data_IF_069151546897
#
_entry.id   IF_069151546897
#
_cell.length_a   1.000
_cell.length_b   1.000
_cell.length_c   1.000
_cell.angle_alpha   90.00
_cell.angle_beta   90.00
_cell.angle_gamma   90.00
#
_symmetry.space_group_name_H-M   'P 1'
#
loop_
_entity.id
_entity.type
_entity.pdbx_description
1 polymer ?
#
# COMPACT_ATOMS: atom_id res chain seq x y z
N UNK A 1 37.56 -10.85 12.33
CA UNK A 1 36.17 -10.45 12.07
C UNK A 1 35.93 -9.92 10.95
N UNK A 2 35.38 -11.13 9.53
CA UNK A 2 35.13 -10.61 8.44
C UNK A 2 33.95 -10.56 7.79
N UNK A 3 34.21 -8.98 7.44
CA UNK A 3 32.97 -8.33 7.02
C UNK A 3 32.38 -9.10 5.38
N UNK A 4 31.24 -9.17 6.01
CA UNK A 4 30.00 -10.07 4.43
C UNK A 4 30.29 -9.02 3.65
N UNK A 5 30.61 -8.74 2.70
CA UNK A 5 29.78 -8.80 1.18
C UNK A 5 28.72 -8.95 1.20
N UNK A 6 27.92 -8.30 1.05
CA UNK A 6 26.25 -8.44 0.67
C UNK A 6 26.50 -8.66 -1.01
N UNK A 7 25.88 -10.15 -1.02
CA UNK A 7 26.08 -9.99 -2.52
C UNK A 7 24.58 -9.17 -3.60
N UNK A 8 24.05 -8.00 -3.94
CA UNK A 8 23.20 -7.07 -3.94
C UNK A 8 22.30 -7.65 -5.16
N UNK A 9 21.77 -8.87 -4.52
CA UNK A 9 20.81 -9.30 -5.47
C UNK A 9 19.01 -8.85 -5.20
N UNK A 10 19.25 -9.82 -3.62
CA UNK A 10 17.91 -9.17 -3.03
C UNK A 10 16.90 -7.59 -3.11
N UNK A 11 15.58 -7.53 -3.27
CA UNK A 11 14.77 -6.42 -3.13
C UNK A 11 14.48 -6.08 -1.54
N UNK A 12 14.18 -5.18 -1.41
CA UNK A 12 13.53 -4.80 0.34
C UNK A 12 12.19 -4.80 -0.01
N UNK A 13 11.99 -5.80 -0.30
CA UNK A 13 10.02 -6.03 -0.21
C UNK A 13 9.62 -6.83 0.87
N UNK A 14 9.17 -6.48 2.12
CA UNK A 14 8.51 -7.30 3.16
C UNK A 14 6.64 -6.95 3.32
N UNK A 15 5.90 -8.16 3.41
CA UNK A 15 6.64 -9.45 3.11
C UNK A 15 7.01 -10.17 1.95
N UNK A 16 8.12 -10.57 1.87
CA UNK A 16 8.99 -11.40 0.76
C UNK A 16 7.72 -11.71 -0.12
N UNK A 17 7.93 -11.33 -1.59
CA UNK A 17 6.83 -11.93 -2.58
C UNK A 17 6.65 -13.56 -3.54
N UNK A 18 6.09 -13.46 -3.46
CA UNK A 18 5.98 -15.20 -3.85
C UNK A 18 7.26 -15.29 -5.04
N UNK A 19 7.20 -14.80 -5.90
CA UNK A 19 8.21 -14.96 -7.33
C UNK A 19 8.27 -13.24 -7.51
N UNK A 20 9.91 -13.08 -7.78
CA UNK A 20 10.28 -12.23 -8.45
C UNK A 20 11.55 -12.36 -9.54
N UNK A 21 12.00 -11.45 -10.21
CA UNK A 21 13.09 -11.81 -11.15
C UNK A 21 13.29 -10.17 -11.43
N UNK A 22 14.68 -9.88 -10.84
CA UNK A 22 15.60 -8.74 -11.56
C UNK A 22 15.60 -8.40 -13.06
N UNK A 23 15.94 -7.30 -13.74
CA UNK A 23 16.24 -6.76 -15.01
C UNK A 23 17.30 -6.09 -14.70
N UNK A 24 17.89 -5.56 -15.94
CA UNK A 24 18.94 -4.24 -16.15
C UNK A 24 18.23 -2.50 -16.22
N UNK A 25 18.95 -2.15 -15.37
CA UNK A 25 17.78 -0.78 -15.50
C UNK A 25 17.02 -0.62 -14.69
N UNK A 26 16.83 0.73 -14.61
CA UNK A 26 15.66 1.30 -13.22
C UNK A 26 14.10 2.17 -13.80
N UNK A 27 13.33 2.24 -13.41
CA UNK A 27 12.03 3.32 -13.90
C UNK A 27 12.51 4.25 -12.87
N UNK A 28 12.19 5.49 -13.54
CA UNK A 28 12.43 7.21 -12.35
C UNK A 28 11.46 8.01 -12.77
N UNK A 29 10.70 8.10 -11.58
CA UNK A 29 9.74 8.87 -11.02
C UNK A 29 10.21 10.15 -11.40
N UNK A 30 9.54 11.22 -11.98
CA UNK A 30 9.46 12.68 -12.34
C UNK A 30 8.20 13.60 -12.41
N UNK A 31 8.94 14.53 -12.14
CA UNK A 31 7.50 15.81 -12.25
C UNK A 31 6.58 15.48 -13.72
N UNK A 32 6.63 14.90 -14.39
CA UNK A 32 5.91 14.44 -15.57
C UNK A 32 4.99 12.98 -15.39
N UNK A 33 6.02 12.11 -14.87
CA UNK A 33 5.21 10.67 -14.18
C UNK A 33 3.54 10.98 -13.97
N UNK A 34 3.11 9.97 -14.63
CA UNK A 34 1.39 10.45 -14.72
C UNK A 34 1.20 8.80 -13.68
N UNK A 35 0.22 8.91 -13.29
CA UNK A 35 -0.62 7.42 -12.89
C UNK A 35 -1.90 7.38 -13.33
N UNK A 36 -2.04 6.35 -14.77
CA UNK A 36 -2.81 5.84 -15.32
C UNK A 36 -3.59 4.69 -14.49
N UNK A 37 -4.77 4.61 -14.81
CA UNK A 37 -5.88 3.32 -14.57
C UNK A 37 -7.02 3.28 -14.96
N UNK A 38 -7.72 1.87 -15.03
CA UNK A 38 -9.29 1.46 -15.34
C UNK A 38 -9.78 2.54 -13.78
N UNK A 39 -11.56 2.26 -14.14
CA UNK A 39 -12.34 2.59 -13.26
C UNK A 39 -12.35 2.01 -11.66
N UNK A 40 -11.69 0.78 -12.26
CA UNK A 40 -12.21 -0.12 -10.71
C UNK A 40 -10.58 -0.03 -9.86
N UNK A 41 -9.63 0.66 -10.64
CA UNK A 41 -8.16 0.85 -9.70
C UNK A 41 -8.49 2.30 -9.38
N UNK A 42 -9.14 2.82 -10.09
CA UNK A 42 -9.09 4.80 -9.57
C UNK A 42 -9.36 4.92 -8.34
N UNK A 43 -9.30 4.21 -6.96
CA UNK A 43 -9.42 4.23 -5.87
C UNK A 43 -7.79 4.28 -5.37
N UNK A 44 -7.27 3.11 -5.86
CA UNK A 44 -6.30 2.96 -5.50
C UNK A 44 -5.36 3.74 -5.94
N UNK A 45 -5.04 4.12 -7.76
CA UNK A 45 -4.18 5.36 -8.03
C UNK A 45 -4.26 6.32 -7.02
N UNK A 46 -5.39 6.84 -6.72
CA UNK A 46 -5.57 7.93 -6.30
C UNK A 46 -5.07 8.00 -4.65
N UNK A 47 -5.20 6.64 -4.11
CA UNK A 47 -4.86 6.68 -3.10
C UNK A 47 -2.44 6.71 -3.09
N UNK A 48 -2.47 5.81 -4.30
CA UNK A 48 -1.17 5.89 -4.48
C UNK A 48 -0.27 7.43 -4.96
N UNK A 49 -1.29 8.33 -5.56
CA UNK A 49 -0.94 9.43 -5.73
C UNK A 49 -1.06 10.44 -4.52
N UNK A 50 -1.65 10.09 -3.88
CA UNK A 50 -1.45 11.07 -2.31
C UNK A 50 -0.89 10.84 -1.49
N UNK A 51 -0.05 9.43 -1.49
CA UNK A 51 1.23 8.57 -0.35
C UNK A 51 2.57 9.05 -1.43
N UNK A 52 2.88 10.00 -2.36
CA UNK A 52 3.51 9.92 -3.53
C UNK A 52 4.14 11.38 -3.52
N UNK A 53 2.86 12.07 -3.73
CA UNK A 53 2.98 13.71 -3.89
C UNK A 53 3.57 14.20 -2.72
N UNK A 54 3.68 13.74 -1.44
CA UNK A 54 3.98 14.91 -0.56
C UNK A 54 5.79 14.80 -0.56
N UNK A 55 6.13 13.52 -0.45
CA UNK A 55 7.56 13.27 -0.55
C UNK A 55 8.22 13.29 -1.42
N UNK A 56 7.83 13.24 -2.73
CA UNK A 56 8.44 13.64 -4.36
C UNK A 56 8.17 15.24 -4.41
N UNK A 57 7.20 15.98 -4.29
CA UNK A 57 6.53 17.28 -4.66
C UNK A 57 6.37 16.90 -6.02
N UNK A 58 5.86 16.26 -6.59
CA UNK A 58 5.34 15.51 -7.82
C UNK A 58 3.56 15.96 -8.23
N UNK A 59 3.37 16.48 -9.88
CA UNK A 59 1.69 16.43 -8.95
C UNK A 59 1.31 14.87 -9.37
N UNK A 60 1.89 14.02 -10.20
CA UNK A 60 1.30 12.48 -10.63
C UNK A 60 -0.44 12.74 -11.13
N UNK A 61 -0.04 13.22 -11.85
CA UNK A 61 -1.63 13.84 -12.26
C UNK A 61 -2.56 11.98 -12.45
N UNK A 62 -3.82 12.27 -12.47
CA UNK A 62 -4.50 10.69 -12.43
C UNK A 62 -5.41 10.53 -13.64
N UNK A 63 -5.00 10.11 -15.06
CA UNK A 63 -5.26 9.48 -16.20
C UNK A 63 -6.04 8.46 -16.10
N UNK A 64 -7.22 8.27 -17.35
CA UNK A 64 -7.74 7.18 -17.35
C UNK A 64 -6.28 5.75 -18.70
N UNK A 65 -6.51 4.74 -18.26
CA UNK A 65 -5.91 4.00 -18.94
C UNK A 65 -6.14 3.83 -20.46
N UNK A 66 -7.05 3.74 -20.71
CA UNK A 66 -7.57 3.46 -22.12
C UNK A 66 -7.04 4.55 -22.94
N UNK A 67 -7.00 6.00 -22.73
CA UNK A 67 -6.17 7.15 -23.54
C UNK A 67 -4.78 6.64 -23.21
N UNK A 68 -3.89 6.46 -23.16
CA UNK A 68 -2.84 6.44 -22.54
C UNK A 68 -2.34 4.60 -22.69
N UNK A 69 -2.47 4.05 -22.73
CA UNK A 69 -1.85 2.55 -23.02
C UNK A 69 0.00 2.53 -23.04
N UNK A 70 0.15 3.41 -23.80
CA UNK A 70 1.57 4.08 -24.46
C UNK A 70 2.44 5.14 -24.03
N UNK A 71 2.19 5.40 -22.80
CA UNK A 71 2.16 6.92 -22.36
C UNK A 71 3.78 6.30 -21.09
N UNK A 72 5.03 6.58 -22.01
CA UNK A 72 6.36 6.68 -21.66
C UNK A 72 6.15 7.43 -20.34
N UNK A 73 6.91 6.51 -19.11
CA UNK A 73 7.20 7.50 -17.99
C UNK A 73 5.91 7.38 -17.13
N UNK A 74 4.86 6.14 -17.27
CA UNK A 74 3.75 6.21 -16.14
C UNK A 74 3.72 5.47 -15.22
N UNK A 75 2.61 5.32 -14.47
CA UNK A 75 2.31 4.03 -13.57
C UNK A 75 1.19 3.73 -13.66
N UNK A 76 0.99 2.54 -14.28
CA UNK A 76 -0.25 1.81 -14.75
C UNK A 76 -0.99 1.08 -13.98
N UNK A 77 -1.74 1.35 -13.14
CA UNK A 77 -2.78 0.24 -12.49
C UNK A 77 -3.87 -0.34 -13.33
N UNK A 78 -4.02 -1.78 -13.58
CA UNK A 78 -5.20 -2.18 -14.31
C UNK A 78 -5.80 -3.47 -13.61
N UNK A 79 -7.17 -3.57 -13.85
CA UNK A 79 -7.63 -4.71 -13.35
C UNK A 79 -7.92 -5.46 -14.60
N UNK A 80 -7.16 -6.86 -14.87
CA UNK A 80 -7.29 -7.73 -15.67
C UNK A 80 -7.79 -9.05 -15.79
N UNK A 81 -8.80 -9.74 -16.34
CA UNK A 81 -9.38 -10.81 -15.86
C UNK A 81 -8.24 -12.10 -16.25
N UNK A 82 -7.42 -12.28 -17.09
CA UNK A 82 -6.32 -13.23 -17.40
C UNK A 82 -4.91 -12.95 -15.56
N UNK A 83 -5.27 -12.25 -14.59
CA UNK A 83 -4.90 -12.63 -13.30
C UNK A 83 -5.73 -13.06 -12.58
N UNK A 84 -7.21 -13.48 -13.06
CA UNK A 84 -8.03 -14.21 -11.85
C UNK A 84 -7.51 -15.38 -11.40
N UNK A 85 -6.35 -16.28 -11.56
CA UNK A 85 -5.81 -17.20 -11.03
C UNK A 85 -4.93 -16.89 -9.96
N UNK A 86 -4.74 -15.54 -9.46
CA UNK A 86 -3.88 -14.84 -8.62
C UNK A 86 -4.74 -14.79 -7.64
N UNK A 87 -6.14 -14.76 -7.61
CA UNK A 87 -6.93 -14.66 -6.25
C UNK A 87 -7.27 -12.56 -5.93
N UNK A 88 -8.28 -12.43 -5.80
CA UNK A 88 -8.49 -11.34 -5.26
C UNK A 88 -7.31 -10.15 -4.67
N UNK A 89 -6.97 -10.53 -3.79
CA UNK A 89 -5.25 -9.94 -3.50
C UNK A 89 -4.25 -10.43 -3.80
N UNK A 90 -4.42 -10.73 -5.26
CA UNK A 90 -3.04 -11.26 -5.97
C UNK A 90 -2.64 -10.20 -7.00
N UNK A 91 -1.37 -10.06 -7.65
CA UNK A 91 -1.03 -8.86 -8.66
C UNK A 91 -0.02 -9.33 -9.26
N UNK A 92 0.50 -8.68 -10.56
CA UNK A 92 1.73 -8.84 -11.01
C UNK A 92 2.17 -7.53 -11.29
N UNK A 93 4.00 -7.15 -10.55
CA UNK A 93 4.28 -5.52 -10.77
C UNK A 93 5.20 -5.94 -12.00
N UNK A 94 5.42 -5.14 -12.37
CA UNK A 94 6.51 -5.23 -14.27
C UNK A 94 7.05 -4.07 -13.92
N UNK A 95 7.91 -3.34 -13.83
CA UNK A 95 9.14 -2.37 -13.98
C UNK A 95 10.02 -2.49 -14.91
N UNK A 96 9.78 -1.72 -16.21
CA UNK A 96 10.93 -0.99 -17.22
C UNK A 96 11.34 0.19 -17.16
N UNK A 97 12.22 0.49 -17.73
CA UNK A 97 12.62 1.92 -18.17
C UNK A 97 11.73 2.86 -18.30
N UNK A 98 10.51 2.20 -19.06
CA UNK A 98 9.70 3.50 -19.67
C UNK A 98 8.51 3.39 -19.33
N UNK A 99 7.94 2.23 -18.48
CA UNK A 99 6.94 2.25 -17.76
C UNK A 99 6.88 1.24 -16.61
N UNK A 100 5.81 1.45 -15.20
CA UNK A 100 5.58 0.55 -14.37
C UNK A 100 4.11 -0.11 -14.66
N UNK A 101 3.93 -0.80 -14.17
CA UNK A 101 3.21 -1.71 -14.21
C UNK A 101 2.12 -2.32 -12.64
N UNK A 102 1.22 -2.44 -12.38
CA UNK A 102 0.98 -3.42 -11.57
C UNK A 102 -0.75 -3.56 -12.23
N UNK A 103 -1.02 -4.66 -12.14
CA UNK A 103 -1.85 -5.61 -12.73
C UNK A 103 -2.38 -6.60 -12.04
N UNK A 104 -3.60 -6.76 -11.81
CA UNK A 104 -4.48 -7.41 -10.66
C UNK A 104 -6.09 -7.97 -11.36
N UNK A 105 -6.76 -8.78 -10.27
CA UNK A 105 -7.75 -9.51 -10.85
C UNK A 105 -9.28 -8.48 -10.62
N UNK A 106 -8.55 -8.07 -8.85
CA UNK A 106 -9.61 -7.22 -8.46
C UNK A 106 -8.61 -5.74 -7.21
N UNK A 107 -9.34 -4.98 -7.17
CA UNK A 107 -8.94 -3.94 -6.43
C UNK A 107 -8.35 -4.29 -5.29
N UNK A 108 -8.56 -5.35 -4.37
CA UNK A 108 -6.99 -5.50 -3.36
C UNK A 108 -6.29 -5.83 -3.62
N UNK A 109 -5.85 -6.72 -5.11
CA UNK A 109 -4.11 -6.64 -5.69
C UNK A 109 -3.63 -5.83 -6.08
N UNK A 110 -4.56 -4.77 -7.19
CA UNK A 110 -4.20 -3.41 -7.08
C UNK A 110 -3.13 -2.71 -5.87
N UNK A 111 -4.48 -2.67 -5.25
CA UNK A 111 -3.81 -2.33 -3.87
C UNK A 111 -2.52 -2.43 -3.18
N UNK A 112 -2.43 -3.82 -2.75
CA UNK A 112 -1.31 -5.02 -2.11
C UNK A 112 -0.20 -4.60 -3.70
N UNK A 113 -0.33 -4.54 -4.55
CA UNK A 113 0.71 -4.00 -5.28
C UNK A 113 1.28 -2.72 -5.14
N UNK A 114 0.84 -1.96 -5.33
CA UNK A 114 0.98 -0.32 -4.93
C UNK A 114 1.83 -0.35 -3.39
N UNK A 115 1.54 -1.38 -2.30
CA UNK A 115 2.57 -1.11 -1.44
C UNK A 115 3.92 -2.15 -1.26
N UNK A 116 3.75 -2.96 -2.59
CA UNK A 116 5.00 -3.40 -2.68
C UNK A 116 5.42 -2.06 -3.65
N UNK A 117 5.21 -1.96 -4.51
CA UNK A 117 5.86 -0.31 -5.12
C UNK A 117 6.15 0.62 -4.35
N UNK A 118 5.95 1.21 -3.02
CA UNK A 118 6.42 1.74 -2.34
C UNK A 118 7.52 0.97 -1.30
N UNK A 119 7.29 -0.39 -1.39
CA UNK A 119 8.82 -0.33 -0.75
C UNK A 119 9.66 -1.02 -1.54
N UNK A 120 9.64 -0.52 -3.01
CA UNK A 120 10.78 -0.71 -4.06
C UNK A 120 11.28 0.68 -4.05
N UNK A 121 10.49 1.48 -3.67
CA UNK A 121 10.98 3.14 -4.14
C UNK A 121 12.03 3.33 -2.32
N UNK A 122 12.76 4.45 -2.85
CA UNK A 122 13.75 4.98 -1.54
C UNK A 122 12.64 5.19 0.06
N UNK A 123 13.48 4.87 1.41
CA UNK A 123 12.42 4.74 2.09
C UNK A 123 12.35 6.35 2.47
N UNK A 124 12.55 7.14 2.10
CA UNK A 124 12.33 8.52 1.97
C UNK A 124 10.70 8.85 1.73
N UNK A 125 10.12 7.95 0.64
CA UNK A 125 9.15 8.24 -0.24
C UNK A 125 8.06 7.72 1.51
N UNK A 126 8.34 7.02 2.48
CA UNK A 126 7.14 7.68 3.40
C UNK A 126 7.04 8.52 4.25
N UNK A 127 7.91 9.65 3.95
CA UNK A 127 7.96 11.08 4.57
C UNK A 127 6.55 11.76 4.34
N UNK A 128 6.01 12.67 4.81
CA UNK A 128 4.77 13.24 4.68
C UNK A 128 5.35 14.85 4.53
N UNK A 129 6.60 15.38 4.10
CA UNK A 129 6.72 16.21 3.31
C UNK A 129 8.08 16.13 2.15
N UNK A 130 8.01 16.97 1.64
CA UNK A 130 9.02 17.24 0.24
C UNK A 130 10.53 16.89 0.69
N UNK A 131 11.14 16.32 -0.09
CA UNK A 131 12.27 15.70 0.03
C UNK A 131 13.34 15.87 -0.73
N UNK A 132 14.16 17.17 -0.94
CA UNK A 132 15.22 17.80 -1.86
C UNK A 132 16.28 16.68 -2.15
N UNK A 133 16.43 16.38 -4.04
CA UNK A 133 17.60 15.82 -4.26
C UNK A 133 17.80 13.75 -3.79
N UNK A 134 16.55 13.37 -3.73
CA UNK A 134 16.30 12.37 -3.91
C UNK A 134 16.06 11.78 -5.25
N UNK A 135 16.45 10.63 -5.54
CA UNK A 135 16.49 9.83 -6.66
C UNK A 135 14.99 8.70 -6.30
N UNK A 136 14.22 9.22 -7.04
CA UNK A 136 12.63 8.05 -6.86
C UNK A 136 13.10 7.23 -8.04
N UNK A 137 13.30 6.18 -7.78
CA UNK A 137 13.94 5.38 -8.75
C UNK A 137 13.89 3.66 -8.43
N UNK A 138 12.89 2.80 -8.87
CA UNK A 138 12.19 1.60 -8.80
C UNK A 138 13.76 0.72 -10.11
N UNK A 139 14.27 -0.57 -9.64
CA UNK A 139 14.73 -1.09 -10.18
C UNK A 139 14.05 -1.91 -10.79
N UNK A 140 14.25 -2.87 -12.42
CA UNK A 140 13.77 -2.88 -12.90
C UNK A 140 13.30 -4.17 -12.80
N UNK A 141 12.14 -4.76 -12.77
CA UNK A 141 12.05 -6.12 -12.66
C UNK A 141 10.61 -6.63 -12.67
N UNK A 142 10.05 -8.11 -12.71
CA UNK A 142 8.62 -8.54 -12.35
C UNK A 142 8.89 -9.54 -11.08
N UNK A 143 7.68 -9.13 -10.35
CA UNK A 143 6.99 -9.63 -9.13
C UNK A 143 5.98 -10.29 -9.36
N UNK A 144 5.62 -11.75 -9.13
CA UNK A 144 3.90 -12.01 -8.91
C UNK A 144 3.84 -12.59 -7.78
N UNK A 145 2.73 -12.16 -6.94
CA UNK A 145 2.46 -12.03 -5.77
C UNK A 145 0.68 -12.26 -5.24
N UNK A 146 0.65 -13.01 -4.37
CA UNK A 146 -0.46 -13.50 -3.46
C UNK A 146 -0.26 -14.03 -2.28
N UNK A 147 -1.25 -13.45 -1.66
CA UNK A 147 -1.54 -13.85 -0.22
C UNK A 147 -1.15 -15.66 0.32
N UNK A 148 -0.18 -16.14 0.92
CA UNK A 148 -0.56 -17.57 1.21
C UNK A 148 -1.61 -17.84 1.98
N UNK A 149 -2.16 -16.89 3.05
CA UNK A 149 -3.22 -16.80 4.13
C UNK A 149 -4.24 -16.21 3.43
N UNK A 150 -5.32 -16.11 3.14
CA UNK A 150 -6.48 -14.88 3.52
C UNK A 150 -6.55 -14.51 4.87
N UNK A 151 -6.55 -14.52 5.68
CA UNK A 151 -6.14 -14.13 7.36
C UNK A 151 -5.00 -13.63 7.93
N UNK A 152 -4.88 -12.37 7.65
CA UNK A 152 -3.53 -12.02 8.05
C UNK A 152 -4.07 -10.38 9.09
N UNK A 153 -3.82 -10.96 10.44
CA UNK A 153 -4.57 -10.24 11.37
C UNK A 153 -3.59 -9.57 12.36
N UNK A 154 -3.53 -8.09 13.04
CA UNK A 154 -3.33 -7.41 13.82
C UNK A 154 -4.01 -7.23 14.87
N UNK A 155 -4.44 -7.84 16.21
CA UNK A 155 -5.22 -7.25 17.60
C UNK A 155 -4.77 -5.92 18.35
N UNK A 156 -5.15 -4.94 18.56
CA UNK A 156 -5.08 -3.71 19.20
C UNK A 156 -6.00 -3.81 20.30
N UNK A 157 -5.23 -4.14 21.61
CA UNK A 157 -5.62 -3.97 22.77
C UNK A 157 -6.09 -2.22 23.40
N UNK A 158 -7.10 -1.86 23.14
CA UNK A 158 -7.30 -0.22 24.09
C UNK A 158 -8.38 -0.30 25.35
N UNK A 159 -8.75 -1.34 25.88
CA UNK A 159 -9.80 -1.50 26.77
C UNK A 159 -8.43 -1.36 27.98
N UNK A 160 -7.55 -1.97 28.01
CA UNK A 160 -6.27 -1.76 28.85
C UNK A 160 -5.60 -0.24 29.06
N UNK A 161 -5.15 0.04 28.09
CA UNK A 161 -4.48 1.64 27.55
C UNK A 161 -4.44 1.90 26.14
N UNK A 162 -5.65 3.48 27.13
CA UNK A 162 -6.00 3.94 25.03
C UNK A 162 -4.82 4.77 24.69
N UNK A 163 -4.72 4.42 23.49
CA UNK A 163 -3.41 4.78 22.99
C UNK A 163 -3.41 5.92 21.62
N UNK A 164 -5.41 6.17 21.08
CA UNK A 164 -6.09 6.95 21.07
C UNK A 164 -5.17 7.14 19.44
N UNK A 165 -6.93 7.97 18.55
CA UNK A 165 -7.16 7.85 17.47
C UNK A 165 -5.75 7.97 16.11
N UNK A 166 -5.26 9.07 16.66
CA UNK A 166 -3.49 8.92 15.97
C UNK A 166 -3.08 7.69 15.74
N UNK A 167 -2.42 7.06 16.60
CA UNK A 167 -1.40 6.31 16.55
C UNK A 167 -2.39 4.84 15.63
N UNK A 168 -4.00 4.68 16.15
CA UNK A 168 -4.27 4.13 15.67
C UNK A 168 -4.43 3.95 14.05
N UNK A 169 -4.59 4.83 13.91
CA UNK A 169 -4.73 5.44 11.86
C UNK A 169 -3.29 5.30 11.57
N UNK A 170 -1.97 5.17 12.32
CA UNK A 170 -0.57 5.03 11.69
C UNK A 170 -0.30 3.47 11.74
N UNK A 171 -0.85 2.96 12.94
CA UNK A 171 -1.12 1.38 12.78
C UNK A 171 -1.59 0.89 11.71
N UNK A 172 -2.78 1.54 11.40
CA UNK A 172 -3.44 0.69 10.12
C UNK A 172 -2.65 1.26 9.05
N UNK A 173 -2.37 2.54 8.86
CA UNK A 173 -1.09 2.37 7.68
C UNK A 173 0.37 1.83 7.30
N UNK A 174 0.30 1.67 8.76
CA UNK A 174 1.95 0.25 8.93
C UNK A 174 1.09 -0.85 8.56
N UNK A 175 -0.16 -1.85 8.99
CA UNK A 175 -0.48 -2.83 8.55
C UNK A 175 -0.60 -2.86 7.11
N UNK A 176 -1.71 -2.22 6.51
CA UNK A 176 -1.75 -1.43 5.20
C UNK A 176 -0.29 -1.60 4.14
N UNK A 177 0.69 -1.44 4.47
CA UNK A 177 2.01 -1.62 4.27
C UNK A 177 2.46 -2.99 3.87
N UNK A 178 2.44 -3.56 4.80
CA UNK A 178 2.86 -4.36 5.43
C UNK A 178 1.62 -6.05 4.99
N UNK A 179 0.85 -5.47 3.81
CA UNK A 179 -0.09 -6.68 3.61
C UNK A 179 -1.37 -7.06 4.75
N UNK A 180 -1.51 -6.74 5.99
CA UNK A 180 -2.04 -7.25 6.93
C UNK A 180 -3.68 -6.59 6.50
N UNK A 181 -4.43 -7.47 6.78
CA UNK A 181 -5.83 -7.35 5.95
C UNK A 181 -7.16 -7.61 7.31
N UNK A 182 -6.39 -8.00 8.58
CA UNK A 182 -7.68 -7.64 9.52
C UNK A 182 -6.82 -6.90 10.71
N UNK A 183 -7.90 -6.40 11.16
CA UNK A 183 -7.70 -5.23 12.29
C UNK A 183 -8.69 -5.66 13.16
N UNK A 184 -8.29 -6.20 14.66
CA UNK A 184 -9.11 -6.59 15.57
C UNK A 184 -8.99 -6.06 16.68
N UNK A 185 -9.61 -5.11 16.44
CA UNK A 185 -10.50 -3.98 17.81
C UNK A 185 -10.78 -4.08 18.94
N UNK A 186 -9.86 -4.72 19.94
CA UNK A 186 -10.35 -4.80 21.69
C UNK A 186 -10.80 -3.46 22.36
N UNK A 187 -12.07 -3.39 22.93
CA UNK A 187 -12.37 -2.17 23.09
C UNK A 187 -12.99 -1.79 24.49
N UNK A 188 -13.16 -3.13 24.92
CA UNK A 188 -13.80 -3.72 25.87
C UNK A 188 -13.21 -4.63 26.96
N UNK A 189 -12.51 -4.13 28.14
CA UNK A 189 -11.94 -4.88 28.96
C UNK A 189 -12.26 -4.68 30.51
N UNK A 190 -12.14 -5.40 31.56
CA UNK A 190 -12.67 -5.21 32.80
C UNK A 190 -12.05 -3.35 33.44
N UNK A 191 -10.89 -2.66 32.90
CA UNK A 191 -10.27 -1.79 33.11
C UNK A 191 -10.86 -0.20 32.43
N UNK A 192 -11.56 -0.68 31.40
CA UNK A 192 -12.14 0.08 30.16
C UNK A 192 -13.20 -0.54 29.56
N UNK A 193 -14.01 0.75 29.07
CA UNK A 193 -15.09 0.77 28.03
C UNK A 193 -15.39 1.81 26.95
N UNK A 194 -14.61 1.73 25.71
CA UNK A 194 -14.29 2.91 25.14
C UNK A 194 -15.29 2.96 24.29
N UNK A 195 -16.41 2.09 24.08
CA UNK A 195 -17.34 1.98 22.99
C UNK A 195 -18.53 3.60 23.37
N UNK A 196 -18.31 4.38 23.16
CA UNK A 196 -19.52 5.26 23.18
C UNK A 196 -21.17 4.30 22.67
N UNK A 197 -21.75 3.88 23.42
CA UNK A 197 -23.21 3.39 23.11
C UNK A 197 -23.83 4.97 23.62
N UNK A 198 -24.46 5.12 22.55
CA UNK A 198 -25.84 6.00 22.52
C UNK A 198 -26.76 5.30 23.58
N UNK A 199 -26.11 5.48 24.98
CA UNK A 199 -27.13 5.70 26.13
C UNK A 199 -28.47 6.46 25.63
N UNK A 200 -29.79 5.76 25.46
CA UNK A 200 -31.49 6.14 25.48
C UNK A 200 -31.45 6.61 27.05
N UNK A 201 -31.64 7.36 27.17
CA UNK A 201 -32.20 8.52 28.27
C UNK A 201 -32.72 7.47 29.49
N UNK A 202 -32.24 6.89 30.58
CA UNK A 202 -33.09 6.88 31.74
C UNK A 202 -33.33 7.89 32.32
N UNK A 203 -34.41 8.32 32.29
CA UNK A 203 -35.33 9.12 32.95
C UNK A 203 -36.91 8.09 32.87
N UNK A 204 -37.54 7.34 34.43
CA UNK A 204 -37.22 8.02 35.31
C UNK A 204 -37.21 7.02 36.43
N UNK A 205 -36.75 7.28 37.40
CA UNK A 205 -37.29 6.49 38.59
C UNK A 205 -38.41 7.07 39.43
N UNK A 206 -39.38 6.52 39.69
CA UNK A 206 -40.67 6.79 39.89
C UNK A 206 -40.31 6.36 41.39
N UNK A 207 -40.24 6.46 42.45
CA UNK A 207 -40.10 6.37 43.77
C UNK A 207 -41.53 6.41 44.46
N UNK A 208 -41.83 5.74 45.48
CA UNK A 208 -42.54 6.39 46.64
C UNK A 208 -41.36 5.57 47.38
#
# INVERSE_FOLDING_TARGET
MNAHSASSNGISVIPEPARWERRPGRFTLTAQTAIVSDARARPVARLLRDLLAPPTGFPLPLKDIADHEDETGAIAIATATDRAGLGDEGYVLQAAETHLTVSSSATGGAFYGTQTLRQLLPAEIERRSPVSGAEWSVPCLQIEDAPRFPWRGFMLDEGRYFIGKGVVKRLLDLMALHKLNVFHWHLTEDQGWLLSMFRAPQGERQAP
#
